data_IF_274844542754
#
_entry.id   IF_274844542754
#
_cell.length_a   1.000
_cell.length_b   1.000
_cell.length_c   1.000
_cell.angle_alpha   90.00
_cell.angle_beta   90.00
_cell.angle_gamma   90.00
#
_symmetry.space_group_name_H-M   'P 1'
#
loop_
_entity.id
_entity.type
_entity.pdbx_description
1 polymer ?
#
# COMPACT_ATOMS: atom_id res chain seq x y z
N UNK A 1 -16.90 -10.70 -18.65
CA UNK A 1 -16.17 -11.57 -18.75
C UNK A 1 -14.77 -11.53 -19.17
N UNK A 2 -14.34 -9.81 -19.47
CA UNK A 2 -12.90 -9.93 -19.01
C UNK A 2 -11.97 -10.77 -17.84
N UNK A 3 -12.95 -9.77 -16.60
CA UNK A 3 -12.40 -10.30 -15.44
C UNK A 3 -12.26 -11.57 -15.36
N UNK A 4 -13.19 -12.49 -15.58
CA UNK A 4 -13.40 -13.81 -15.61
C UNK A 4 -12.13 -14.53 -16.10
N UNK A 5 -11.58 -13.86 -17.33
CA UNK A 5 -10.40 -14.47 -18.03
C UNK A 5 -9.16 -14.15 -17.39
N UNK A 6 -9.28 -13.21 -16.49
CA UNK A 6 -7.62 -12.98 -15.61
C UNK A 6 -8.28 -13.76 -14.34
N UNK A 7 -9.13 -14.07 -13.40
CA UNK A 7 -9.44 -15.31 -12.78
C UNK A 7 -9.21 -16.24 -12.95
N UNK A 8 -9.39 -16.84 -14.13
CA UNK A 8 -8.81 -18.47 -14.50
C UNK A 8 -7.43 -18.00 -14.76
N UNK A 9 -7.01 -17.78 -15.38
CA UNK A 9 -5.07 -17.58 -15.59
C UNK A 9 -4.65 -16.79 -14.10
N UNK A 10 -5.12 -16.47 -13.46
CA UNK A 10 -4.33 -15.80 -12.18
C UNK A 10 -4.81 -15.68 -10.76
N UNK A 11 -4.27 -15.67 -9.56
CA UNK A 11 -4.93 -16.01 -8.30
C UNK A 11 -6.10 -15.33 -8.03
N UNK A 12 -5.96 -13.56 -8.65
CA UNK A 12 -7.12 -12.67 -8.38
C UNK A 12 -8.62 -13.24 -8.69
N UNK A 13 -9.22 -12.42 -7.87
CA UNK A 13 -10.87 -13.05 -7.82
C UNK A 13 -11.58 -11.74 -8.03
N UNK A 14 -12.37 -11.32 -8.80
CA UNK A 14 -13.04 -10.04 -8.76
C UNK A 14 -14.55 -10.34 -8.30
N UNK A 15 -15.11 -9.42 -7.90
CA UNK A 15 -16.57 -9.73 -7.36
C UNK A 15 -17.07 -7.81 -7.44
N UNK A 16 -18.22 -7.66 -8.02
CA UNK A 16 -19.13 -6.91 -8.40
C UNK A 16 -19.74 -6.25 -6.95
N UNK A 17 -19.11 -4.60 -6.67
CA UNK A 17 -19.57 -3.95 -5.39
C UNK A 17 -19.96 -2.72 -5.82
N UNK A 18 -21.31 -2.16 -4.96
CA UNK A 18 -21.84 -0.79 -4.94
C UNK A 18 -20.32 0.48 -4.89
N UNK A 19 -19.70 0.07 -3.97
CA UNK A 19 -18.11 0.73 -3.52
C UNK A 19 -17.05 -0.17 -3.70
N UNK A 20 -16.79 -0.76 -5.19
CA UNK A 20 -15.44 -1.15 -6.16
C UNK A 20 -14.28 -0.21 -5.95
N UNK A 21 -12.99 -1.38 -6.14
CA UNK A 21 -11.72 -0.86 -6.04
C UNK A 21 -11.74 -0.30 -7.44
N UNK A 22 -11.95 -0.53 -8.46
CA UNK A 22 -11.72 -0.53 -9.96
C UNK A 22 -13.31 0.00 -10.37
N UNK A 23 -13.34 1.27 -10.78
CA UNK A 23 -14.73 1.92 -11.03
C UNK A 23 -14.94 1.78 -12.79
N UNK A 24 -15.68 1.27 -13.06
CA UNK A 24 -15.84 1.08 -14.54
C UNK A 24 -16.89 2.35 -14.95
N UNK A 25 -16.92 2.71 -15.61
CA UNK A 25 -17.32 3.51 -16.44
C UNK A 25 -17.82 3.69 -18.20
N UNK A 26 -19.00 3.27 -18.94
CA UNK A 26 -19.30 3.25 -20.00
C UNK A 26 -19.98 5.02 -20.80
N UNK A 27 -19.37 5.17 -21.54
CA UNK A 27 -19.87 6.44 -22.05
C UNK A 27 -19.54 6.32 -24.03
N UNK A 28 -20.09 6.98 -24.45
CA UNK A 28 -20.17 7.20 -25.97
C UNK A 28 -19.56 8.27 -26.64
N UNK A 29 -18.73 9.24 -25.64
CA UNK A 29 -17.89 10.08 -26.03
C UNK A 29 -16.41 10.04 -25.64
N UNK A 30 -15.61 9.28 -26.69
CA UNK A 30 -14.26 9.84 -26.32
C UNK A 30 -13.59 10.94 -26.47
N UNK A 31 -12.34 10.34 -25.72
CA UNK A 31 -11.32 11.69 -26.07
C UNK A 31 -10.94 11.82 -27.38
N UNK A 32 -10.42 13.55 -27.82
CA UNK A 32 -9.39 13.47 -29.13
C UNK A 32 -8.41 12.58 -28.72
N UNK A 33 -8.41 11.73 -29.71
CA UNK A 33 -6.70 10.97 -30.53
C UNK A 33 -5.60 11.77 -30.80
N UNK A 34 -4.87 11.65 -30.52
CA UNK A 34 -3.34 12.72 -30.98
C UNK A 34 -2.95 12.63 -32.47
N UNK A 35 -3.54 11.38 -32.83
CA UNK A 35 -3.10 10.89 -34.00
C UNK A 35 -4.87 10.71 -34.76
N UNK A 36 -5.40 11.41 -36.19
CA UNK A 36 -6.20 11.57 -36.79
C UNK A 36 -6.18 10.19 -37.26
N UNK A 37 -5.87 9.31 -37.83
CA UNK A 37 -6.00 8.02 -38.01
C UNK A 37 -6.78 7.08 -37.18
N UNK A 38 -6.00 7.25 -35.82
CA UNK A 38 -6.80 6.34 -34.54
C UNK A 38 -7.91 6.72 -33.73
N UNK A 39 -8.38 5.86 -32.92
CA UNK A 39 -9.83 5.97 -32.38
C UNK A 39 -9.31 5.43 -30.77
N UNK A 40 -9.49 6.26 -29.97
CA UNK A 40 -9.94 5.43 -28.47
C UNK A 40 -10.77 4.60 -27.66
N UNK A 41 -10.75 3.53 -27.75
CA UNK A 41 -11.99 2.39 -27.74
C UNK A 41 -12.01 2.29 -26.08
N UNK A 42 -10.91 2.52 -25.19
CA UNK A 42 -11.22 2.79 -23.55
C UNK A 42 -9.96 3.36 -22.83
N UNK A 43 -10.16 3.46 -21.58
CA UNK A 43 -8.77 4.32 -21.25
C UNK A 43 -9.17 3.54 -19.59
N UNK A 44 -8.05 2.70 -19.24
CA UNK A 44 -7.63 2.00 -17.94
C UNK A 44 -6.98 2.81 -17.19
N UNK A 45 -6.40 2.77 -16.03
CA UNK A 45 -5.56 3.53 -15.11
C UNK A 45 -5.86 3.48 -13.29
N UNK A 46 -4.40 3.43 -13.33
CA UNK A 46 -4.89 3.65 -11.37
C UNK A 46 -5.48 5.11 -11.51
N UNK A 47 -6.28 5.38 -10.49
CA UNK A 47 -7.04 6.93 -10.19
C UNK A 47 -6.12 7.09 -9.10
N UNK A 48 -5.91 6.27 -7.98
CA UNK A 48 -5.34 6.91 -6.99
C UNK A 48 -4.09 6.18 -6.29
N UNK A 49 -3.21 6.18 -6.21
CA UNK A 49 -2.06 5.89 -6.09
C UNK A 49 -1.42 6.18 -5.05
N UNK A 50 -0.74 5.12 -3.91
CA UNK A 50 -0.02 5.61 -2.35
C UNK A 50 0.95 4.97 -2.95
N UNK A 51 2.38 6.12 -2.16
CA UNK A 51 3.56 5.75 -2.80
C UNK A 51 3.71 5.34 -1.17
N UNK A 52 3.99 3.98 -0.73
CA UNK A 52 4.56 3.59 0.42
C UNK A 52 6.15 3.69 -0.10
N UNK A 53 6.96 3.35 1.49
CA UNK A 53 8.46 3.57 1.03
C UNK A 53 8.85 2.14 0.36
N UNK A 54 7.61 1.32 0.42
CA UNK A 54 8.37 -0.04 -0.27
C UNK A 54 7.71 -0.80 -1.45
N UNK A 55 6.00 -0.37 -1.77
CA UNK A 55 5.56 -0.39 -2.55
C UNK A 55 4.79 0.67 -3.02
N UNK A 56 4.19 0.96 -4.35
CA UNK A 56 3.53 2.17 -4.84
C UNK A 56 1.86 0.84 -4.68
N UNK A 57 0.88 1.61 -3.78
CA UNK A 57 -0.13 1.02 -3.45
C UNK A 57 -1.30 1.45 -4.23
N UNK A 58 -1.89 0.81 -5.25
CA UNK A 58 -3.00 1.21 -6.19
C UNK A 58 -4.34 1.09 -5.14
N UNK A 59 -4.97 1.91 -4.76
CA UNK A 59 -6.36 2.14 -3.79
C UNK A 59 -7.52 2.27 -4.56
N UNK A 60 -7.73 2.70 -6.07
CA UNK A 60 -8.45 2.82 -6.82
C UNK A 60 -7.97 2.60 -8.26
N UNK A 61 -8.69 2.02 -9.60
CA UNK A 61 -8.39 2.11 -10.35
C UNK A 61 -9.83 2.33 -11.17
N UNK A 62 -9.15 3.02 -12.64
CA UNK A 62 -10.48 3.20 -12.98
C UNK A 62 -10.92 2.86 -14.08
N UNK A 63 -11.75 2.50 -15.58
CA UNK A 63 -11.97 1.73 -16.85
C UNK A 63 -13.10 2.99 -17.38
N UNK A 64 -12.59 3.74 -18.49
CA UNK A 64 -13.37 3.91 -18.95
C UNK A 64 -13.83 3.37 -20.26
N UNK A 65 -14.70 2.44 -20.70
CA UNK A 65 -14.89 2.20 -22.04
C UNK A 65 -16.02 3.59 -23.20
N UNK A 66 -15.32 3.50 -24.09
CA UNK A 66 -15.73 4.22 -25.01
C UNK A 66 -16.67 3.88 -26.03
N UNK A 67 -16.28 2.56 -26.83
CA UNK A 67 -17.04 2.37 -27.82
C UNK A 67 -16.94 0.74 -27.41
N UNK A 68 -17.63 -0.24 -28.16
CA UNK A 68 -18.41 -1.16 -27.95
C UNK A 68 -17.19 -2.02 -28.88
N UNK A 69 -16.95 -2.99 -27.99
CA UNK A 69 -16.37 -4.73 -28.76
C UNK A 69 -16.33 -4.87 -29.77
N UNK A 70 -14.88 -4.93 -30.84
CA UNK A 70 -15.04 -4.93 -32.22
C UNK A 70 -14.62 -6.65 -32.50
N UNK A 71 -14.23 -7.16 -31.53
CA UNK A 71 -13.40 -8.71 -31.30
C UNK A 71 -14.48 -9.42 -31.01
N UNK A 72 -15.32 -10.56 -32.05
CA UNK A 72 -16.69 -11.40 -32.01
C UNK A 72 -15.92 -12.72 -30.33
N UNK A 73 -14.95 -12.60 -30.31
CA UNK A 73 -14.37 -13.91 -30.04
C UNK A 73 -14.34 -13.29 -28.00
N UNK A 74 -13.34 -12.51 -27.83
CA UNK A 74 -12.79 -12.03 -26.89
C UNK A 74 -12.51 -10.71 -26.20
N UNK A 75 -12.98 -10.51 -24.96
CA UNK A 75 -12.92 -8.44 -24.90
C UNK A 75 -12.03 -8.07 -24.70
N UNK A 76 -11.28 -7.93 -25.99
CA UNK A 76 -9.41 -7.52 -25.55
C UNK A 76 -9.73 -6.03 -25.32
N UNK A 77 -10.70 -5.22 -25.53
CA UNK A 77 -10.24 -3.83 -24.76
C UNK A 77 -10.50 -3.63 -23.43
N UNK A 78 -11.43 -4.40 -23.18
CA UNK A 78 -11.59 -4.45 -21.53
C UNK A 78 -10.66 -4.94 -20.83
N UNK A 79 -10.11 -6.12 -21.32
CA UNK A 79 -8.77 -6.59 -20.79
C UNK A 79 -7.49 -5.81 -20.66
N UNK A 80 -6.87 -5.42 -21.79
CA UNK A 80 -6.27 -4.11 -21.95
C UNK A 80 -6.39 -3.22 -20.93
N UNK A 81 -7.56 -2.63 -20.51
CA UNK A 81 -7.93 -1.49 -19.83
C UNK A 81 -7.77 -1.91 -18.24
N UNK A 82 -8.22 -3.26 -17.95
CA UNK A 82 -8.16 -3.67 -16.83
C UNK A 82 -6.77 -3.82 -16.22
N UNK A 83 -6.08 -4.49 -17.75
CA UNK A 83 -4.52 -4.13 -17.08
C UNK A 83 -3.62 -3.13 -16.84
N UNK A 84 -4.22 -2.16 -17.60
CA UNK A 84 -3.30 -0.52 -16.75
C UNK A 84 -3.83 -0.13 -15.60
N UNK A 85 -5.64 -0.68 -15.20
CA UNK A 85 -5.79 -0.17 -14.11
C UNK A 85 -4.94 -1.18 -12.98
N UNK A 86 -4.66 -2.35 -12.80
CA UNK A 86 -3.99 -2.65 -12.53
C UNK A 86 -2.17 -2.38 -12.26
N UNK A 87 -2.05 -1.75 -13.38
CA UNK A 87 -0.74 -1.00 -13.14
C UNK A 87 0.55 -1.38 -14.65
N UNK A 88 -0.17 -1.94 -15.18
CA UNK A 88 0.90 -2.62 -16.36
C UNK A 88 0.68 -1.21 -17.65
N UNK A 89 1.89 -0.84 -18.16
CA UNK A 89 2.18 0.32 -19.71
C UNK A 89 2.15 -0.88 -20.59
N UNK A 90 2.27 -0.10 -21.74
CA UNK A 90 1.68 -0.77 -23.38
C UNK A 90 3.31 -1.44 -23.26
N UNK A 91 3.50 -2.48 -24.08
CA UNK A 91 4.21 -3.07 -24.44
C UNK A 91 4.77 -3.32 -25.93
N UNK A 92 6.13 -3.64 -26.44
CA UNK A 92 6.01 -3.31 -27.87
C UNK A 92 5.67 -4.48 -28.58
N UNK A 93 5.47 -5.67 -28.22
CA UNK A 93 4.89 -7.16 -28.69
C UNK A 93 3.18 -7.25 -29.51
N UNK A 94 3.40 -6.80 -30.60
CA UNK A 94 1.76 -6.57 -31.63
C UNK A 94 1.24 -7.94 -30.87
N UNK A 95 1.55 -8.93 -30.58
CA UNK A 95 0.31 -10.04 -30.42
C UNK A 95 0.03 -10.09 -28.91
N UNK A 96 0.33 -9.05 -27.79
CA UNK A 96 0.11 -8.89 -26.48
C UNK A 96 -1.49 -8.24 -26.53
N UNK A 97 -2.15 -8.23 -25.61
CA UNK A 97 -3.32 -7.41 -25.34
C UNK A 97 -2.76 -5.94 -24.93
N UNK A 98 -1.58 -6.13 -23.97
CA UNK A 98 -1.30 -4.38 -24.23
C UNK A 98 -0.52 -3.47 -25.28
N UNK A 99 -0.48 -4.17 -26.65
CA UNK A 99 0.13 -3.34 -27.69
C UNK A 99 -0.69 -2.28 -27.78
N UNK A 100 -0.45 -0.91 -28.37
CA UNK A 100 -1.31 0.02 -28.18
C UNK A 100 -2.56 0.29 -29.01
N UNK A 101 -2.16 -1.12 -30.08
CA UNK A 101 -3.58 -1.23 -31.29
C UNK A 101 -4.27 -2.43 -30.75
N UNK A 102 -5.32 -2.33 -31.39
CA UNK A 102 -6.38 -3.40 -30.71
C UNK A 102 -6.24 -4.53 -32.43
N UNK A 103 -5.67 -5.51 -32.10
CA UNK A 103 -5.88 -7.20 -33.21
C UNK A 103 -6.65 -8.10 -32.22
N UNK A 104 -7.19 -8.92 -32.81
CA UNK A 104 -8.30 -9.77 -32.06
C UNK A 104 -8.13 -11.17 -31.72
N UNK A 105 -6.32 -11.21 -32.46
CA UNK A 105 -5.76 -12.54 -32.21
C UNK A 105 -4.65 -12.52 -30.77
N UNK A 106 -4.86 -11.00 -30.35
CA UNK A 106 -3.67 -11.18 -29.05
C UNK A 106 -4.42 -11.89 -28.16
N UNK A 107 -3.11 -12.01 -27.13
CA UNK A 107 -3.18 -12.37 -25.79
C UNK A 107 -2.75 -12.32 -24.45
N UNK A 108 -3.08 -12.26 -23.36
CA UNK A 108 -1.95 -11.73 -22.53
C UNK A 108 -1.01 -12.53 -22.05
N UNK A 109 0.39 -11.88 -22.30
CA UNK A 109 1.73 -12.35 -22.52
C UNK A 109 1.70 -12.84 -20.82
N UNK A 110 2.94 -14.34 -20.97
CA UNK A 110 2.83 -15.25 -20.03
C UNK A 110 3.78 -14.57 -18.37
N UNK A 111 4.50 -13.05 -18.89
CA UNK A 111 4.98 -12.37 -17.63
C UNK A 111 4.33 -11.92 -17.17
N UNK A 112 2.60 -11.02 -17.60
CA UNK A 112 1.95 -10.77 -17.33
C UNK A 112 1.10 -11.53 -15.92
N UNK A 113 0.54 -12.48 -16.21
CA UNK A 113 0.38 -13.44 -15.43
C UNK A 113 0.98 -14.35 -13.94
N UNK A 114 2.79 -14.50 -14.33
CA UNK A 114 3.35 -14.37 -13.39
C UNK A 114 3.42 -13.15 -12.15
N UNK A 115 3.98 -11.96 -12.89
CA UNK A 115 4.03 -10.75 -11.99
C UNK A 115 2.46 -10.63 -11.55
N UNK A 116 1.07 -10.90 -11.92
CA UNK A 116 0.42 -10.83 -11.22
C UNK A 116 -0.17 -11.74 -9.87
N UNK A 117 0.77 -13.14 -10.45
CA UNK A 117 0.81 -14.18 -9.15
C UNK A 117 1.26 -13.59 -8.11
N UNK A 118 2.70 -13.58 -8.58
CA UNK A 118 4.12 -13.07 -7.79
C UNK A 118 3.80 -12.01 -6.59
N UNK A 119 3.18 -10.74 -7.06
CA UNK A 119 3.02 -9.52 -6.71
C UNK A 119 1.28 -10.08 -5.40
N UNK A 120 0.42 -10.34 -5.92
CA UNK A 120 -0.64 -10.50 -4.77
C UNK A 120 -0.39 -11.96 -4.12
N UNK A 121 0.36 -12.95 -4.67
CA UNK A 121 0.10 -14.25 -3.12
C UNK A 121 1.32 -13.85 -2.26
N UNK A 122 1.61 -12.53 -2.08
CA UNK A 122 2.45 -11.80 -0.76
C UNK A 122 1.43 -11.74 0.22
N UNK A 123 2.06 -12.15 1.87
CA UNK A 123 0.76 -11.57 2.35
C UNK A 123 0.69 -10.34 2.76
N UNK A 124 -0.77 -9.92 2.59
CA UNK A 124 -0.62 -8.27 2.68
C UNK A 124 -0.72 -8.53 4.57
N UNK A 125 0.47 -7.80 4.71
CA UNK A 125 0.64 -7.51 6.68
C UNK A 125 1.39 -6.22 6.31
N UNK A 126 0.61 -5.24 7.18
CA UNK A 126 1.29 -4.00 8.12
C UNK A 126 2.53 -3.93 7.81
N UNK A 127 3.25 -3.02 7.80
CA UNK A 127 4.86 -2.79 8.20
C UNK A 127 5.07 -1.09 9.14
N UNK A 128 5.63 -1.38 10.32
CA UNK A 128 5.33 -0.70 11.42
C UNK A 128 6.90 0.12 11.54
N UNK A 129 7.34 1.53 11.05
CA UNK A 129 8.54 1.90 10.98
C UNK A 129 8.43 3.23 11.81
N UNK A 130 9.64 3.26 12.53
CA UNK A 130 10.20 4.47 13.43
C UNK A 130 10.99 5.08 12.20
N UNK A 131 10.53 6.14 11.59
CA UNK A 131 11.10 6.92 11.00
C UNK A 131 11.80 8.24 11.08
N UNK A 132 11.31 8.19 12.28
CA UNK A 132 12.09 9.09 13.74
C UNK A 132 12.50 9.43 15.21
N UNK A 133 13.18 9.45 16.16
CA UNK A 133 12.96 9.69 16.90
C UNK A 133 14.28 10.50 17.54
N UNK A 134 13.60 11.94 17.97
CA UNK A 134 14.10 12.32 19.13
C UNK A 134 14.12 12.56 20.56
N UNK A 135 14.53 12.50 21.61
CA UNK A 135 14.52 12.86 23.07
C UNK A 135 15.71 13.64 23.76
N UNK A 136 15.13 14.01 24.81
CA UNK A 136 15.69 14.88 25.90
C UNK A 136 15.29 14.72 27.22
N UNK A 137 16.29 14.62 28.04
CA UNK A 137 15.93 14.41 29.76
C UNK A 137 16.52 15.83 30.64
N UNK A 138 15.69 16.04 31.33
CA UNK A 138 16.10 17.02 32.65
C UNK A 138 15.76 15.82 33.66
N UNK A 139 16.35 16.24 34.33
CA UNK A 139 16.68 15.46 35.74
C UNK A 139 15.95 14.20 35.65
N UNK A 140 14.70 13.81 35.97
CA UNK A 140 14.26 12.71 35.76
C UNK A 140 12.63 12.69 35.20
N UNK A 141 13.31 13.71 34.32
CA UNK A 141 12.04 13.96 32.99
C UNK A 141 12.43 13.44 31.94
N UNK A 142 11.94 13.13 30.98
CA UNK A 142 12.12 12.94 29.56
C UNK A 142 11.11 13.55 29.08
N UNK A 143 11.68 14.13 27.83
CA UNK A 143 10.16 14.85 26.82
C UNK A 143 10.74 13.90 25.43
N UNK A 144 10.15 13.44 24.61
CA UNK A 144 10.30 12.48 22.80
C UNK A 144 9.49 13.26 21.95
N UNK A 145 10.00 13.39 20.46
CA UNK A 145 9.19 13.12 19.59
C UNK A 145 9.58 11.95 19.00
N UNK A 146 8.20 11.10 18.31
CA UNK A 146 8.87 10.05 17.79
C UNK A 146 7.44 9.77 16.35
N UNK A 147 8.22 9.47 15.53
CA UNK A 147 7.16 9.73 14.38
C UNK A 147 7.60 7.87 13.55
N UNK A 148 6.05 7.33 13.29
CA UNK A 148 5.78 6.23 12.88
C UNK A 148 4.84 5.57 11.70
N UNK A 149 5.36 5.42 10.97
CA UNK A 149 4.75 5.06 9.39
C UNK A 149 4.80 3.65 9.64
N UNK A 150 3.48 3.36 8.95
CA UNK A 150 2.79 2.12 8.29
C UNK A 150 3.47 1.95 6.84
N UNK A 151 4.47 1.37 6.35
CA UNK A 151 4.69 1.46 5.29
C UNK A 151 4.34 -0.22 5.02
N UNK A 152 3.47 -0.91 4.98
CA UNK A 152 2.99 -2.25 4.82
C UNK A 152 1.86 -1.78 3.61
N UNK A 153 0.83 -3.26 4.14
CA UNK A 153 0.00 -2.86 2.94
C UNK A 153 -1.65 -2.95 3.30
N UNK A 154 -2.01 -3.65 4.66
CA UNK A 154 -3.29 -3.00 5.77
C UNK A 154 -2.29 -2.53 6.87
N UNK A 155 -4.19 -1.68 7.47
CA UNK A 155 -3.70 -1.08 8.42
C UNK A 155 -3.58 -1.44 9.69
N UNK A 156 -2.68 -1.32 10.31
CA UNK A 156 -2.52 -2.09 12.11
C UNK A 156 -3.15 -0.66 13.26
N UNK A 157 -3.98 -2.06 13.72
CA UNK A 157 -4.86 -1.30 14.68
C UNK A 157 -4.18 -1.80 15.85
N UNK A 158 -4.49 -0.42 17.14
CA UNK A 158 -4.24 -0.72 18.50
C UNK A 158 -2.83 -0.97 18.51
N UNK A 159 -2.01 -0.41 18.01
CA UNK A 159 -0.33 0.00 17.88
C UNK A 159 0.28 0.30 19.18
N UNK A 160 1.15 -0.67 20.21
CA UNK A 160 1.72 -0.32 21.59
C UNK A 160 2.82 -0.20 21.04
N UNK A 161 3.13 1.39 21.83
CA UNK A 161 4.84 2.19 22.12
C UNK A 161 4.83 1.59 23.30
N UNK A 162 6.63 1.10 23.40
CA UNK A 162 6.65 1.10 24.84
C UNK A 162 8.24 1.46 24.45
N UNK A 163 8.02 1.87 25.53
CA UNK A 163 9.40 2.84 25.91
C UNK A 163 10.41 2.45 27.10
N UNK A 164 11.65 1.79 26.77
CA UNK A 164 12.43 1.04 27.99
C UNK A 164 13.44 2.31 28.35
N UNK A 165 14.00 2.02 29.30
CA UNK A 165 15.37 3.15 29.66
C UNK A 165 15.61 2.10 30.80
N UNK A 166 16.96 2.23 29.64
CA UNK A 166 17.60 0.43 29.99
C UNK A 166 16.52 -0.51 29.74
N UNK A 167 16.68 -1.33 30.90
CA UNK A 167 15.60 -2.49 31.00
C UNK A 167 14.53 -1.79 31.83
N UNK A 168 14.16 -0.94 32.16
CA UNK A 168 12.89 -0.69 32.81
C UNK A 168 11.65 0.45 31.93
N UNK A 169 10.92 -0.59 31.78
CA UNK A 169 9.79 -0.32 30.47
C UNK A 169 9.19 1.43 31.65
N UNK A 170 9.10 2.11 30.74
CA UNK A 170 8.40 3.50 31.09
C UNK A 170 6.83 3.54 31.45
N UNK A 171 6.60 3.49 33.10
CA UNK A 171 4.92 3.82 33.30
C UNK A 171 4.45 5.36 33.33
N UNK A 172 3.55 4.71 32.50
CA UNK A 172 2.70 6.46 31.87
C UNK A 172 1.42 6.40 33.31
N UNK A 173 1.02 8.02 33.44
CA UNK A 173 -0.38 8.18 34.59
C UNK A 173 -1.08 6.82 34.11
N UNK A 174 -1.72 6.56 33.31
CA UNK A 174 -2.75 5.51 33.30
C UNK A 174 -2.34 3.97 34.34
N UNK A 175 -1.02 3.82 34.80
CA UNK A 175 -0.36 3.07 34.94
C UNK A 175 0.22 1.75 34.09
N UNK A 176 0.05 2.22 32.90
CA UNK A 176 0.64 1.34 31.65
C UNK A 176 1.97 1.44 31.55
N UNK A 177 2.75 0.43 30.66
CA UNK A 177 4.27 0.56 30.66
C UNK A 177 3.92 0.62 28.49
N UNK A 178 3.08 1.47 28.12
CA UNK A 178 2.84 1.44 26.84
C UNK A 178 1.80 2.68 26.74
N UNK A 179 2.09 2.70 25.39
CA UNK A 179 1.43 3.90 24.67
C UNK A 179 0.78 3.60 23.41
N UNK A 180 -0.66 3.22 23.65
CA UNK A 180 -1.36 2.67 22.11
C UNK A 180 -1.58 3.86 21.42
N UNK A 181 -0.91 4.21 20.44
CA UNK A 181 -1.04 4.92 18.62
C UNK A 181 -2.27 4.67 18.62
N UNK A 182 -2.85 3.94 18.67
CA UNK A 182 -4.36 3.49 17.80
C UNK A 182 -4.64 3.07 16.38
N UNK A 183 -5.11 3.38 15.63
CA UNK A 183 -4.75 2.90 14.29
C UNK A 183 -4.11 3.39 13.41
N UNK A 184 -2.95 2.71 12.20
CA UNK A 184 -2.34 3.26 11.47
C UNK A 184 -1.99 2.67 10.06
N UNK A 185 -3.23 3.77 9.25
CA UNK A 185 -3.09 3.67 8.29
C UNK A 185 -2.29 3.30 6.96
N UNK A 186 -2.44 2.46 5.97
CA UNK A 186 -1.79 2.42 4.90
C UNK A 186 -0.74 3.86 4.20
N UNK A 187 0.36 3.51 4.47
CA UNK A 187 1.23 5.08 4.46
C UNK A 187 0.69 6.19 5.10
N UNK A 188 0.23 6.03 6.26
CA UNK A 188 0.39 7.28 6.89
C UNK A 188 1.13 7.28 8.06
N UNK A 189 1.43 8.15 8.51
CA UNK A 189 2.54 9.04 9.51
C UNK A 189 1.64 9.08 10.90
N UNK A 190 2.00 8.64 12.40
CA UNK A 190 1.64 9.34 13.21
C UNK A 190 2.58 9.33 14.09
N UNK A 191 2.37 10.54 14.71
CA UNK A 191 3.25 11.34 15.29
C UNK A 191 2.88 11.56 16.35
N UNK A 192 4.04 11.21 18.02
CA UNK A 192 3.55 11.32 19.05
C UNK A 192 4.79 12.62 19.63
N UNK A 193 4.09 13.56 20.51
CA UNK A 193 4.70 14.26 21.52
C UNK A 193 4.74 14.03 22.75
N UNK A 194 5.75 13.65 23.65
CA UNK A 194 5.52 13.45 24.80
C UNK A 194 6.30 14.20 25.74
N UNK A 195 5.98 15.30 27.19
CA UNK A 195 6.87 15.62 27.89
C UNK A 195 6.92 15.50 29.62
N UNK A 196 7.81 15.70 29.90
CA UNK A 196 8.01 15.32 31.27
C UNK A 196 7.34 14.00 31.59
N UNK A 197 7.52 12.89 31.16
CA UNK A 197 7.72 11.68 31.28
C UNK A 197 8.62 11.37 32.01
N UNK A 198 7.72 10.26 33.52
CA UNK A 198 9.04 9.82 34.42
C UNK A 198 9.66 9.35 34.64
N UNK A 199 11.33 9.37 34.83
CA UNK A 199 11.85 8.18 34.33
C UNK A 199 12.98 8.70 35.65
N UNK A 200 13.53 6.96 35.87
CA UNK A 200 15.27 7.10 36.43
C UNK A 200 16.27 8.31 36.55
N UNK A 201 17.20 8.64 37.15
CA UNK A 201 17.64 9.56 37.45
C UNK A 201 19.12 8.87 36.72
N UNK A 202 19.27 7.69 36.60
CA UNK A 202 20.57 6.98 37.01
C UNK A 202 20.78 6.86 34.79
N UNK A 203 20.51 6.68 34.11
CA UNK A 203 19.98 6.47 32.50
C UNK A 203 20.57 6.98 31.59
N UNK A 204 21.24 6.82 30.74
CA UNK A 204 21.73 7.09 29.50
C UNK A 204 20.72 6.90 28.36
N UNK A 205 20.78 5.53 28.67
CA UNK A 205 20.21 4.52 27.36
C UNK A 205 18.33 4.73 27.22
N UNK A 206 17.61 4.98 25.95
CA UNK A 206 16.54 4.42 25.62
C UNK A 206 16.73 3.73 24.57
N UNK A 207 15.26 3.37 24.88
CA UNK A 207 15.12 2.16 23.80
C UNK A 207 13.71 2.10 23.62
N UNK A 208 13.15 2.94 22.14
CA UNK A 208 11.61 2.74 21.44
C UNK A 208 11.28 1.08 20.63
N UNK A 209 10.22 1.19 21.07
CA UNK A 209 9.73 -0.58 21.02
C UNK A 209 8.44 -0.08 20.42
N UNK A 210 7.82 -0.53 19.17
CA UNK A 210 6.68 -0.74 18.33
C UNK A 210 6.25 -2.78 19.10
N UNK A 211 4.96 -2.74 19.31
CA UNK A 211 4.80 -4.27 19.50
C UNK A 211 5.55 -4.99 20.12
N UNK A 212 5.70 -4.92 21.08
CA UNK A 212 7.26 -5.70 22.13
C UNK A 212 6.57 -7.44 21.76
N UNK A 213 4.91 -7.93 21.91
CA UNK A 213 4.24 -9.04 22.08
C UNK A 213 4.18 -9.81 20.76
N UNK A 214 4.74 -8.83 19.46
CA UNK A 214 4.65 -9.41 18.29
C UNK A 214 3.09 -9.75 17.87
N UNK A 215 2.16 -8.58 18.15
CA UNK A 215 0.84 -9.95 17.86
C UNK A 215 0.31 -8.57 16.60
N UNK A 216 0.94 -8.03 16.05
CA UNK A 216 0.59 -6.86 14.61
C UNK A 216 1.66 -8.03 13.76
N UNK A 217 0.84 -8.47 12.48
CA UNK A 217 1.43 -9.15 11.46
C UNK A 217 2.83 -8.31 11.30
N UNK A 218 3.58 -8.06 10.87
CA UNK A 218 4.45 -7.25 9.98
C UNK A 218 5.13 -8.27 8.74
N UNK A 219 5.37 -7.11 8.27
CA UNK A 219 6.45 -7.62 6.58
C UNK A 219 7.80 -7.45 7.06
N UNK A 220 8.28 -6.72 8.29
CA UNK A 220 9.42 -6.52 8.54
C UNK A 220 9.53 -6.48 9.88
N UNK A 221 9.77 -6.71 10.78
CA UNK A 221 9.94 -6.90 12.16
C UNK A 221 10.98 -5.96 12.75
N UNK A 222 12.46 -5.63 11.72
CA UNK A 222 13.48 -5.65 12.81
C UNK A 222 13.48 -3.74 12.62
N UNK A 223 12.24 -3.17 12.11
CA UNK A 223 12.33 -1.45 12.03
C UNK A 223 11.17 -1.04 13.12
N UNK A 224 10.75 -1.75 13.50
CA UNK A 224 9.81 -1.54 14.49
C UNK A 224 10.94 -1.31 15.89
N UNK A 225 12.04 -1.25 15.98
CA UNK A 225 13.15 -0.45 17.58
C UNK A 225 13.60 0.69 16.65
N UNK A 226 13.90 1.46 17.54
CA UNK A 226 15.17 2.46 17.91
C UNK A 226 15.98 2.82 18.94
N UNK A 227 16.63 2.73 19.28
CA UNK A 227 17.62 2.86 20.64
C UNK A 227 18.41 4.21 20.40
N UNK A 228 18.88 4.93 21.31
CA UNK A 228 19.52 6.10 21.55
C UNK A 228 20.07 6.55 22.69
N UNK A 229 20.96 6.80 22.75
CA UNK A 229 21.76 7.43 24.19
C UNK A 229 21.64 9.18 24.58
N UNK A 230 21.01 9.31 25.32
CA UNK A 230 20.99 10.71 26.14
C UNK A 230 22.17 11.23 26.69
N UNK A 231 22.54 12.44 26.53
CA UNK A 231 23.60 12.85 26.64
C UNK A 231 23.25 14.21 27.85
#
# INVERSE_FOLDING_TARGET
>A
EAFRILEVKTILEFYPSQIGQIKILCSDIPPESENEDYFIAGEGGPASVLNTSIYDVILEGKISLFRQERCNDLPIVALHEILHSLGFEHNDNPGSVLYPTLECDQEIDDYIIEDLNDLYEQDSASDLKIEKVEASKSGKYLDFYIEVLNQGLISAKDVPLTIYHDEEAVEFDDGKNYVNLGEIGVGVKKILNVTNAKISRSSENLRFVIDVENNIAELFENNNEASMILN
#
